data_IF_445845760220
#
_entry.id   IF_445845760220
#
_cell.length_a   1.000
_cell.length_b   1.000
_cell.length_c   1.000
_cell.angle_alpha   90.00
_cell.angle_beta   90.00
_cell.angle_gamma   90.00
#
_symmetry.space_group_name_H-M   'P 1'
#
loop_
_entity.id
_entity.type
_entity.pdbx_description
1 polymer ?
#
# COMPACT_ATOMS: atom_id res chain seq x y z
N UNK A 1 11.29 2.48 -16.80
CA UNK A 1 11.25 1.12 -15.80
C UNK A 1 10.67 1.83 -14.61
N UNK A 2 9.63 1.86 -13.63
CA UNK A 2 9.97 2.84 -12.39
C UNK A 2 9.08 1.68 -11.66
N UNK A 3 9.78 1.79 -10.40
CA UNK A 3 9.07 1.10 -8.76
C UNK A 3 9.07 2.01 -8.33
N UNK A 4 7.45 2.40 -8.31
CA UNK A 4 6.99 3.47 -6.87
C UNK A 4 7.16 3.35 -5.72
N UNK A 5 7.66 3.94 -4.69
CA UNK A 5 7.38 3.49 -2.93
C UNK A 5 6.15 4.20 -2.52
N UNK A 6 5.33 4.96 -3.62
CA UNK A 6 3.76 4.93 -3.24
C UNK A 6 3.11 3.73 -2.80
N UNK A 7 2.17 3.66 -1.79
CA UNK A 7 1.02 2.70 -1.95
C UNK A 7 0.52 2.38 -3.51
N UNK A 8 -0.01 1.25 -3.90
CA UNK A 8 -0.50 1.07 -5.34
C UNK A 8 -1.94 2.04 -5.42
N UNK A 9 -2.57 2.08 -4.02
CA UNK A 9 -4.49 2.93 -4.02
C UNK A 9 -4.10 3.92 -4.76
N UNK A 10 -2.74 4.74 -4.78
CA UNK A 10 -2.67 5.92 -5.18
C UNK A 10 -2.47 5.99 -6.61
N UNK A 11 -2.14 4.73 -7.15
CA UNK A 11 -1.59 4.46 -8.53
C UNK A 11 -2.86 4.53 -9.59
N UNK A 12 -3.28 5.31 -10.74
CA UNK A 12 -4.21 4.93 -11.59
C UNK A 12 -4.33 4.02 -12.20
N UNK A 13 -4.84 3.13 -13.47
CA UNK A 13 -4.75 1.82 -13.78
C UNK A 13 -3.67 1.72 -14.72
N UNK A 14 -3.32 2.64 -15.42
CA UNK A 14 -2.22 2.82 -16.42
C UNK A 14 -1.26 2.46 -15.75
N UNK A 15 -0.93 2.99 -14.33
CA UNK A 15 0.35 3.04 -13.41
C UNK A 15 0.19 2.57 -12.47
N UNK A 16 -0.65 1.60 -11.99
CA UNK A 16 -0.59 0.67 -11.18
C UNK A 16 -0.27 -1.30 -12.86
N UNK A 17 -0.62 -1.23 -13.74
CA UNK A 17 -0.69 -2.12 -14.94
C UNK A 17 0.78 -2.23 -15.05
N UNK A 18 1.17 -1.10 -15.23
CA UNK A 18 2.57 -0.46 -15.99
C UNK A 18 3.71 -0.89 -14.70
N UNK A 19 3.49 -0.26 -13.96
CA UNK A 19 4.62 -0.93 -12.49
C UNK A 19 4.37 -2.50 -12.08
N UNK A 20 3.45 -3.34 -12.22
CA UNK A 20 3.20 -4.96 -12.48
C UNK A 20 4.36 -5.17 -13.15
N UNK A 21 4.10 -4.57 -14.26
CA UNK A 21 4.77 -5.14 -15.81
C UNK A 21 6.16 -4.97 -15.57
N UNK A 22 6.35 -3.24 -15.27
CA UNK A 22 7.89 -3.00 -14.54
C UNK A 22 8.51 -4.20 -13.85
N UNK A 23 8.27 -4.21 -13.14
CA UNK A 23 8.71 -4.86 -11.86
C UNK A 23 8.97 -6.55 -12.50
N UNK A 24 8.25 -7.25 -13.12
CA UNK A 24 8.46 -8.58 -13.95
C UNK A 24 9.52 -8.57 -14.52
N UNK A 25 9.77 -7.06 -15.55
CA UNK A 25 10.95 -7.16 -16.09
C UNK A 25 12.18 -6.81 -15.14
N UNK A 26 11.84 -6.53 -14.29
CA UNK A 26 13.31 -6.13 -13.45
C UNK A 26 13.57 -7.93 -12.58
N UNK A 27 12.67 -8.03 -12.31
CA UNK A 27 12.75 -9.73 -11.80
C UNK A 27 13.42 -10.29 -12.78
N UNK A 28 12.97 -10.57 -13.92
CA UNK A 28 13.32 -11.06 -15.30
C UNK A 28 14.82 -11.15 -15.57
N UNK A 29 15.07 -9.41 -15.13
CA UNK A 29 16.59 -9.11 -15.53
C UNK A 29 18.08 -10.00 -14.04
N UNK A 30 17.25 -9.51 -13.00
CA UNK A 30 17.76 -9.95 -12.24
C UNK A 30 18.05 -11.75 -11.83
N UNK A 31 17.08 -12.36 -12.41
CA UNK A 31 16.92 -13.25 -11.97
C UNK A 31 17.35 -14.42 -13.21
N UNK A 32 17.64 -14.02 -14.51
CA UNK A 32 18.43 -14.65 -15.08
C UNK A 32 20.13 -13.89 -16.27
N UNK A 33 20.50 -12.66 -14.70
CA UNK A 33 21.77 -12.06 -15.45
C UNK A 33 21.76 -11.79 -16.76
N UNK A 34 20.26 -10.97 -17.11
CA UNK A 34 20.35 -10.14 -18.60
C UNK A 34 21.51 -8.68 -18.50
N UNK A 35 22.07 -8.92 -19.71
CA UNK A 35 22.82 -7.08 -20.03
C UNK A 35 21.78 -6.09 -20.43
N UNK A 36 20.67 -6.79 -21.26
CA UNK A 36 19.64 -5.47 -21.23
C UNK A 36 18.62 -4.65 -20.21
N UNK A 37 19.14 -3.69 -20.18
CA UNK A 37 18.29 -2.91 -18.77
C UNK A 37 19.45 -3.33 -17.70
N UNK A 38 20.19 -3.69 -17.46
CA UNK A 38 20.63 -4.35 -15.86
C UNK A 38 21.47 -2.64 -15.29
N UNK A 39 21.64 -1.94 -15.88
CA UNK A 39 22.21 -0.66 -15.56
C UNK A 39 21.07 0.67 -15.43
N UNK A 40 20.13 0.12 -15.59
CA UNK A 40 18.69 0.91 -15.29
C UNK A 40 18.46 1.30 -14.07
N UNK A 41 18.59 2.55 -13.45
CA UNK A 41 18.44 2.91 -11.95
C UNK A 41 17.55 1.98 -11.27
N UNK A 42 16.13 1.61 -11.51
CA UNK A 42 15.54 0.90 -10.89
C UNK A 42 15.98 -0.41 -10.77
N UNK A 43 16.97 -0.92 -12.04
CA UNK A 43 17.26 -2.50 -11.73
C UNK A 43 18.78 -2.79 -10.83
N UNK A 44 19.48 -1.31 -10.59
CA UNK A 44 20.49 -1.44 -9.71
C UNK A 44 19.83 -1.27 -8.40
N UNK A 45 18.71 0.04 -7.88
CA UNK A 45 18.32 -0.34 -6.78
C UNK A 45 17.71 -1.32 -6.47
N UNK A 46 17.03 -2.24 -6.91
CA UNK A 46 16.66 -3.55 -6.44
C UNK A 46 17.58 -5.00 -6.37
N UNK A 47 18.80 -4.49 -7.15
CA UNK A 47 19.99 -5.70 -7.20
C UNK A 47 19.91 -6.39 -5.51
N UNK A 48 19.96 -7.34 -5.42
CA UNK A 48 19.77 -8.41 -4.04
C UNK A 48 18.67 -8.51 -3.24
N UNK A 49 17.54 -7.49 -3.49
CA UNK A 49 16.51 -7.26 -2.75
C UNK A 49 15.44 -7.87 -3.27
N UNK A 50 15.50 -9.21 -3.24
CA UNK A 50 14.36 -10.08 -3.70
C UNK A 50 13.44 -10.24 -3.11
N UNK A 51 13.55 -10.41 -1.39
CA UNK A 51 12.28 -10.22 -0.89
C UNK A 51 11.20 -9.36 -1.47
N UNK A 52 12.05 -7.89 -1.09
CA UNK A 52 11.34 -6.88 -1.02
C UNK A 52 10.54 -6.39 -2.94
N UNK A 53 11.15 -7.08 -3.63
CA UNK A 53 10.35 -7.09 -4.84
C UNK A 53 9.09 -8.47 -4.97
N UNK A 54 9.46 -9.14 -4.29
CA UNK A 54 8.07 -10.26 -4.06
C UNK A 54 6.98 -9.36 -2.95
N UNK A 55 7.47 -8.69 -2.14
CA UNK A 55 6.82 -7.97 -1.16
C UNK A 55 5.87 -6.78 -2.11
N UNK A 56 6.72 -5.90 -2.59
CA UNK A 56 6.06 -5.11 -3.67
C UNK A 56 4.92 -5.43 -5.24
N UNK A 57 5.49 -6.70 -5.32
CA UNK A 57 4.53 -7.48 -6.12
C UNK A 57 3.34 -7.71 -5.43
N UNK A 58 3.19 -8.01 -4.49
CA UNK A 58 2.40 -8.61 -3.56
C UNK A 58 1.09 -7.45 -3.13
N UNK A 59 2.29 -6.03 -2.77
CA UNK A 59 1.28 -5.30 -2.35
C UNK A 59 0.59 -4.81 -3.80
N UNK A 60 1.00 -4.66 -4.88
CA UNK A 60 0.78 -4.49 -6.52
C UNK A 60 -0.76 -5.54 -6.83
N UNK A 61 -0.34 -6.41 -6.52
CA UNK A 61 -1.25 -7.65 -6.83
C UNK A 61 -2.94 -7.70 -5.91
N UNK A 62 -2.76 -7.20 -4.70
CA UNK A 62 -3.19 -6.83 -3.74
C UNK A 62 -4.35 -5.60 -4.16
N UNK A 63 -3.83 -4.50 -4.59
CA UNK A 63 -4.50 -3.34 -5.42
C UNK A 63 -5.48 -3.80 -6.76
N UNK A 64 -4.64 -4.51 -7.53
CA UNK A 64 -5.23 -5.27 -8.63
C UNK A 64 -6.52 -5.73 -8.31
N UNK A 65 -5.99 -7.11 -7.58
CA UNK A 65 -7.18 -7.91 -7.32
C UNK A 65 -8.41 -7.02 -6.03
N UNK A 66 -7.97 -6.32 -5.99
CA UNK A 66 -9.21 -5.11 -5.12
C UNK A 66 -10.11 -4.23 -5.94
N UNK A 67 -9.43 -3.97 -7.17
CA UNK A 67 -9.83 -3.31 -8.67
C UNK A 67 -10.77 -4.40 -9.73
N UNK A 68 -10.48 -5.69 -8.90
CA UNK A 68 -11.17 -6.67 -10.28
C UNK A 68 -9.82 -7.55 -11.04
N UNK A 69 -8.67 -6.78 -11.34
CA UNK A 69 -8.09 -7.59 -11.70
C UNK A 69 -6.89 -8.66 -11.57
N UNK A 70 -6.79 -9.74 -11.83
CA UNK A 70 -6.79 -10.67 -11.21
C UNK A 70 -5.02 -11.25 -11.34
N UNK A 71 -4.26 -10.70 -10.80
CA UNK A 71 -2.78 -11.59 -10.95
C UNK A 71 -2.42 -13.29 -11.23
N UNK A 72 -1.45 -13.40 -11.93
CA UNK A 72 -1.23 -15.01 -12.23
C UNK A 72 -0.08 -15.43 -11.98
N UNK A 73 0.64 -14.46 -12.06
CA UNK A 73 2.20 -14.21 -11.96
C UNK A 73 3.19 -14.23 -10.61
N UNK A 74 3.05 -14.82 -9.59
CA UNK A 74 3.42 -14.45 -8.18
C UNK A 74 5.36 -14.43 -8.48
N UNK A 75 5.71 -13.38 -7.98
CA UNK A 75 6.95 -13.06 -8.01
C UNK A 75 7.67 -13.71 -6.53
N UNK A 76 8.38 -15.21 -6.44
CA UNK A 76 8.98 -15.97 -5.64
C UNK A 76 10.12 -15.68 -4.92
N UNK A 77 10.52 -14.29 -4.90
CA UNK A 77 12.23 -14.23 -4.97
C UNK A 77 12.46 -14.08 -3.43
N UNK A 78 13.52 -14.67 -2.40
CA UNK A 78 13.37 -14.28 -0.96
C UNK A 78 14.70 -14.07 -0.85
N UNK A 79 15.65 -13.34 -1.32
CA UNK A 79 17.01 -12.84 -1.03
C UNK A 79 16.68 -11.69 -0.04
N UNK A 80 17.76 -11.55 0.95
CA UNK A 80 17.80 -10.35 1.82
C UNK A 80 16.41 -10.77 2.55
N UNK A 81 15.89 -11.07 3.44
CA UNK A 81 14.34 -11.03 3.79
C UNK A 81 14.01 -9.67 4.47
N UNK A 82 13.24 -9.22 4.82
CA UNK A 82 12.61 -7.99 5.48
C UNK A 82 13.92 -6.92 5.12
N UNK A 83 14.36 -7.05 3.98
CA UNK A 83 15.36 -5.51 3.63
C UNK A 83 14.66 -4.98 2.20
N UNK A 84 14.71 -3.88 2.40
CA UNK A 84 14.14 -2.89 1.43
C UNK A 84 15.35 -1.79 0.90
N UNK A 85 15.58 -1.60 -0.36
CA UNK A 85 16.73 -0.35 -0.80
C UNK A 85 16.30 0.62 0.33
N UNK A 86 17.69 1.01 0.73
CA UNK A 86 17.54 2.08 1.37
C UNK A 86 17.66 3.73 0.39
N UNK A 87 17.88 3.57 -0.95
CA UNK A 87 18.11 4.77 -1.42
C UNK A 87 16.58 4.76 -2.42
N UNK A 88 16.49 6.03 -2.70
CA UNK A 88 15.30 6.61 -3.46
C UNK A 88 15.34 7.19 -5.06
N UNK A 89 14.97 6.64 -5.67
CA UNK A 89 15.19 7.12 -6.96
C UNK A 89 14.32 8.45 -7.22
N UNK A 90 13.46 8.62 -7.25
CA UNK A 90 12.59 10.43 -6.40
C UNK A 90 12.89 9.93 -4.96
N UNK A 91 12.80 10.79 -4.18
CA UNK A 91 12.03 10.45 -2.96
C UNK A 91 10.86 10.59 -2.27
N UNK A 92 10.07 9.58 -1.61
CA UNK A 92 8.89 9.69 -1.42
C UNK A 92 7.93 10.53 -1.79
N UNK A 93 7.71 11.65 -1.00
CA UNK A 93 7.07 13.45 -1.07
C UNK A 93 6.94 13.53 -2.66
N UNK A 94 8.69 13.48 -3.35
CA UNK A 94 7.81 14.41 -4.55
C UNK A 94 7.49 13.27 -5.76
N UNK A 95 7.58 11.97 -5.76
CA UNK A 95 6.90 11.12 -6.43
C UNK A 95 5.24 11.55 -5.93
N UNK A 96 4.54 11.82 -5.40
CA UNK A 96 3.09 12.72 -5.43
C UNK A 96 3.33 14.02 -6.39
N UNK A 97 4.25 14.55 -6.62
CA UNK A 97 4.51 15.49 -7.56
C UNK A 97 4.24 14.76 -8.85
N UNK A 98 4.89 13.87 -9.08
CA UNK A 98 5.80 13.24 -10.47
C UNK A 98 3.50 12.90 -11.09
N UNK A 99 3.39 12.23 -9.97
CA UNK A 99 1.84 11.42 -9.96
C UNK A 99 0.93 12.73 -10.21
N UNK A 100 0.95 13.88 -9.65
CA UNK A 100 0.01 14.93 -9.83
C UNK A 100 -0.03 15.00 -11.40
N UNK A 101 1.38 15.56 -11.49
CA UNK A 101 1.97 15.76 -13.61
C UNK A 101 1.01 14.54 -14.15
N UNK A 102 1.16 13.98 -13.89
CA UNK A 102 1.33 12.71 -14.75
C UNK A 102 -0.56 12.21 -15.43
N UNK A 103 -1.25 13.00 -14.02
CA UNK A 103 -2.77 12.52 -13.87
C UNK A 103 -3.39 13.84 -13.65
N UNK A 104 -3.23 14.88 -14.15
CA UNK A 104 -3.61 16.01 -14.53
C UNK A 104 -4.73 16.38 -15.15
N UNK A 105 -4.84 15.01 -16.16
CA UNK A 105 -6.22 15.29 -17.34
C UNK A 105 -6.28 14.24 -17.32
N UNK A 106 -6.61 12.76 -16.22
CA UNK A 106 -6.56 11.26 -16.32
C UNK A 106 -7.17 10.83 -15.07
N UNK A 107 -7.64 9.62 -15.11
CA UNK A 107 -8.18 9.24 -14.00
C UNK A 107 -7.40 8.92 -12.87
N UNK A 108 -7.41 8.97 -11.85
CA UNK A 108 -6.57 9.17 -10.61
C UNK A 108 -6.43 7.70 -10.25
N UNK A 109 -6.04 7.45 -8.68
CA UNK A 109 -6.32 6.21 -8.22
C UNK A 109 -7.60 5.78 -8.00
N UNK A 110 -7.52 4.70 -6.90
CA UNK A 110 -8.51 4.59 -6.24
C UNK A 110 -7.88 5.34 -4.80
N UNK A 111 -7.74 5.97 -4.04
CA UNK A 111 -6.45 7.04 -3.24
C UNK A 111 -6.70 8.28 -4.19
N UNK A 112 -7.17 9.27 -3.74
CA UNK A 112 -6.58 10.31 -4.64
C UNK A 112 -5.70 10.78 -3.63
N UNK A 113 -4.71 11.79 -4.58
CA UNK A 113 -3.17 12.06 -4.23
C UNK A 113 -3.48 12.70 -2.84
N UNK A 114 -2.95 12.98 -1.63
CA UNK A 114 -3.44 13.92 -0.61
C UNK A 114 -3.03 14.70 -0.76
N UNK A 115 -3.79 15.90 -0.48
CA UNK A 115 -3.56 17.74 -0.54
C UNK A 115 -2.63 18.47 0.61
N UNK A 116 -2.93 17.84 1.30
CA UNK A 116 -2.11 18.35 2.96
C UNK A 116 -1.99 16.94 3.71
N UNK A 117 -1.03 17.11 4.47
CA UNK A 117 -1.08 16.15 5.64
C UNK A 117 -2.04 15.20 6.64
N UNK A 118 -3.14 16.18 6.74
CA UNK A 118 -4.25 15.58 7.36
C UNK A 118 -5.52 14.31 6.20
N UNK A 119 -4.97 14.64 5.25
CA UNK A 119 -5.84 13.58 3.94
C UNK A 119 -4.75 12.57 3.89
N UNK A 120 -3.34 13.11 4.14
CA UNK A 120 -2.42 11.82 4.00
C UNK A 120 -2.20 10.88 5.04
N UNK A 121 -2.47 11.37 6.37
CA UNK A 121 -2.52 10.85 7.99
C UNK A 121 -3.82 9.43 7.74
N UNK A 122 -5.25 10.33 7.59
CA UNK A 122 -6.70 9.79 6.72
C UNK A 122 -6.90 8.49 5.97
N UNK A 123 -6.06 8.41 5.19
CA UNK A 123 -5.40 7.69 4.12
C UNK A 123 -4.46 6.45 4.72
N UNK A 124 -3.95 6.85 5.66
CA UNK A 124 -2.89 5.79 6.14
C UNK A 124 -2.93 5.74 7.45
N UNK A 125 -3.50 5.98 8.31
CA UNK A 125 -3.83 5.87 10.09
C UNK A 125 -3.88 3.95 10.23
N UNK A 126 -4.47 3.38 9.48
CA UNK A 126 -5.20 1.70 10.15
C UNK A 126 -3.58 1.07 9.12
N UNK A 127 -3.22 1.80 8.48
CA UNK A 127 -1.89 0.65 7.88
C UNK A 127 -0.80 1.12 9.03
N UNK A 128 -0.69 2.33 9.26
CA UNK A 128 0.16 2.60 10.26
C UNK A 128 0.05 1.86 11.95
N UNK A 129 -1.36 2.03 12.43
CA UNK A 129 -1.80 1.17 13.22
C UNK A 129 -1.69 -0.39 13.62
N UNK A 130 -2.06 -0.95 12.44
CA UNK A 130 -1.58 -2.47 12.01
C UNK A 130 -0.05 -2.65 12.64
N UNK A 131 0.93 -1.93 12.32
CA UNK A 131 2.27 -2.05 12.54
C UNK A 131 2.37 -1.73 13.81
N UNK A 132 2.35 -0.36 14.47
CA UNK A 132 2.78 0.17 15.46
C UNK A 132 1.51 1.42 16.26
N UNK A 133 1.15 0.81 17.16
CA UNK A 133 0.16 1.85 17.95
C UNK A 133 0.84 3.05 18.39
N UNK A 134 1.90 3.02 19.20
CA UNK A 134 2.68 3.92 19.76
C UNK A 134 2.84 5.48 18.85
N UNK A 135 3.15 4.69 17.27
CA UNK A 135 3.31 5.52 16.15
C UNK A 135 2.22 5.97 15.64
N UNK A 136 1.03 4.93 15.45
CA UNK A 136 -0.28 5.90 15.49
C UNK A 136 -0.55 6.70 16.12
N UNK A 137 -0.75 6.89 17.42
CA UNK A 137 -0.97 8.18 18.68
C UNK A 137 -0.01 9.18 18.22
N UNK A 138 1.12 8.74 18.04
CA UNK A 138 2.05 9.64 18.30
C UNK A 138 1.77 10.51 16.93
N UNK A 139 1.79 9.90 15.54
CA UNK A 139 1.39 10.40 14.43
C UNK A 139 0.13 11.53 14.07
N UNK A 140 -0.59 10.68 15.11
CA UNK A 140 -2.31 11.15 15.15
C UNK A 140 -1.93 12.35 15.86
N UNK A 141 -1.51 12.43 17.30
CA UNK A 141 -1.24 14.18 17.59
C UNK A 141 -0.62 14.69 17.12
N UNK A 142 0.64 14.45 16.27
CA UNK A 142 1.50 15.35 15.40
C UNK A 142 0.20 15.82 14.38
N UNK A 143 0.02 15.36 13.55
CA UNK A 143 -1.17 16.04 12.71
C UNK A 143 -2.02 16.31 13.50
N UNK A 144 -3.12 16.41 15.01
CA UNK A 144 -4.00 17.00 15.26
C UNK A 144 -2.94 18.20 16.00
N UNK A 145 -2.18 18.56 16.17
CA UNK A 145 -1.81 19.71 16.93
C UNK A 145 -1.53 20.94 15.68
N UNK A 146 -1.60 22.03 16.79
CA UNK A 146 -1.97 23.28 16.21
C UNK A 146 -0.72 24.04 15.36
N UNK A 147 0.23 23.41 15.48
CA UNK A 147 1.72 23.33 14.66
C UNK A 147 0.94 24.00 13.59
N UNK A 148 1.50 24.83 12.69
CA UNK A 148 1.27 25.69 11.53
C UNK A 148 2.62 25.31 10.39
N UNK A 149 2.59 24.71 9.35
CA UNK A 149 3.77 24.96 8.44
C UNK A 149 4.05 23.29 8.15
N UNK A 150 2.64 21.90 8.52
CA UNK A 150 3.20 20.77 8.35
C UNK A 150 2.96 20.73 6.87
N UNK A 151 3.94 19.31 6.32
CA UNK A 151 4.00 18.98 4.81
C UNK A 151 4.10 17.76 5.12
N UNK A 152 3.71 17.22 3.78
CA UNK A 152 3.89 15.82 3.72
C UNK A 152 5.47 15.28 3.39
N UNK A 153 6.04 16.00 2.89
CA UNK A 153 7.32 15.36 3.11
C UNK A 153 8.48 15.57 4.45
N UNK A 154 7.99 16.06 5.54
CA UNK A 154 8.01 16.18 6.57
C UNK A 154 8.18 14.86 7.61
N UNK A 155 7.03 14.17 6.82
CA UNK A 155 6.78 12.93 7.34
C UNK A 155 6.79 11.34 6.48
N UNK A 156 6.45 11.89 5.70
CA UNK A 156 6.38 10.48 4.38
C UNK A 156 7.57 9.83 4.39
N UNK A 157 8.81 9.77 3.98
CA UNK A 157 9.94 9.18 4.05
C UNK A 157 9.66 8.15 5.26
N UNK A 158 9.65 8.66 6.17
CA UNK A 158 9.50 7.68 7.75
C UNK A 158 8.41 6.85 7.40
N UNK A 159 7.08 7.46 7.19
CA UNK A 159 5.83 6.70 7.00
C UNK A 159 6.17 5.24 5.89
N UNK A 160 7.44 5.39 4.92
CA UNK A 160 7.10 4.60 3.93
C UNK A 160 7.89 3.53 4.59
N UNK A 161 8.79 4.06 5.87
CA UNK A 161 9.67 3.14 5.78
C UNK A 161 9.37 2.21 6.93
N UNK A 162 8.09 2.68 7.36
CA UNK A 162 7.26 1.73 8.81
C UNK A 162 6.68 1.01 7.94
N UNK A 163 5.56 1.48 6.66
CA UNK A 163 4.77 0.57 5.51
C UNK A 163 5.57 -0.53 5.17
N UNK A 164 6.75 -0.56 5.16
CA UNK A 164 7.64 -1.44 4.49
C UNK A 164 8.24 -2.40 5.70
N UNK A 165 7.92 -2.20 6.54
CA UNK A 165 7.44 -3.78 7.81
C UNK A 165 6.18 -4.07 7.52
N UNK A 166 6.38 -5.48 8.19
CA UNK A 166 5.35 -6.51 8.15
C UNK A 166 4.53 -5.97 10.15
N UNK A 167 3.17 -5.81 10.10
CA UNK A 167 2.39 -5.44 10.63
C UNK A 167 2.33 -6.76 11.49
N UNK A 168 2.12 -6.92 12.86
CA UNK A 168 2.16 -7.92 14.27
C UNK A 168 1.13 -8.13 14.09
N UNK A 169 0.75 -9.71 14.06
CA UNK A 169 -0.02 -10.51 13.65
C UNK A 169 -1.51 -9.84 15.04
N UNK A 170 -1.12 -9.49 16.12
CA UNK A 170 -2.13 -8.96 16.98
C UNK A 170 -2.69 -7.44 16.42
N UNK A 171 -1.93 -6.69 16.31
CA UNK A 171 -2.33 -5.34 16.03
C UNK A 171 -2.90 -5.66 14.16
N UNK A 172 -2.58 -6.57 13.42
CA UNK A 172 -3.51 -6.42 12.42
C UNK A 172 -4.67 -7.13 12.27
N UNK A 173 -4.93 -8.04 13.24
CA UNK A 173 -6.53 -8.65 13.07
C UNK A 173 -7.44 -7.42 14.43
N UNK A 174 -6.72 -6.53 15.01
CA UNK A 174 -7.41 -5.90 15.83
C UNK A 174 -7.65 -4.37 15.00
N UNK A 175 -6.62 -4.08 14.23
CA UNK A 175 -6.88 -2.87 13.05
C UNK A 175 -7.88 -3.48 12.31
N UNK A 176 -8.11 -4.48 11.53
CA UNK A 176 -9.31 -4.84 10.69
C UNK A 176 -10.60 -4.94 10.86
N UNK A 177 -10.70 -5.22 12.81
CA UNK A 177 -11.45 -4.88 13.41
C UNK A 177 -12.40 -3.88 13.29
N UNK A 178 -11.24 -2.73 13.54
CA UNK A 178 -11.53 -1.56 13.57
C UNK A 178 -12.11 -1.15 12.59
N UNK A 179 -11.80 -0.93 11.33
CA UNK A 179 -12.04 -1.32 9.66
C UNK A 179 -13.74 -1.78 10.15
N UNK A 180 -13.92 -3.07 10.27
CA UNK A 180 -15.07 -3.62 10.71
C UNK A 180 -16.09 -2.96 10.87
N UNK A 181 -16.02 -2.03 11.87
CA UNK A 181 -16.97 -1.19 12.05
C UNK A 181 -17.60 -0.45 11.39
N UNK A 182 -16.81 0.14 10.73
CA UNK A 182 -17.43 0.92 9.62
C UNK A 182 -18.87 0.32 8.59
N UNK A 183 -18.63 -0.89 8.21
CA UNK A 183 -19.26 -2.28 7.77
C UNK A 183 -20.41 -2.84 8.49
N UNK A 184 -20.19 -2.86 9.64
CA UNK A 184 -21.13 -3.39 10.66
C UNK A 184 -22.77 -3.47 10.52
N UNK A 185 -22.95 -2.00 10.51
CA UNK A 185 -24.38 -1.95 9.97
C UNK A 185 -25.31 -2.46 8.89
N UNK A 186 -24.06 -2.78 7.67
CA UNK A 186 -24.14 -3.50 6.44
C UNK A 186 -24.50 -5.17 6.46
N UNK A 187 -23.64 -5.97 7.42
CA UNK A 187 -23.92 -7.13 7.83
C UNK A 187 -24.90 -7.66 7.68
N UNK A 188 -25.13 -9.13 7.24
CA UNK A 188 -26.72 -9.83 7.34
C UNK A 188 -26.82 -10.30 8.55
N UNK A 189 -28.05 -10.94 8.99
CA UNK A 189 -28.08 -12.08 10.11
C UNK A 189 -27.01 -12.94 10.25
N UNK A 190 -26.94 -13.82 8.87
CA UNK A 190 -25.95 -14.89 8.60
C UNK A 190 -24.35 -14.38 8.60
N UNK A 191 -24.21 -13.27 8.25
CA UNK A 191 -23.17 -12.47 8.60
C UNK A 191 -21.95 -12.10 9.61
N UNK A 192 -23.51 -11.73 10.39
CA UNK A 192 -22.95 -11.18 11.51
C UNK A 192 -22.63 -12.31 13.04
N UNK A 193 -23.17 -13.50 12.64
CA UNK A 193 -22.73 -15.03 13.31
C UNK A 193 -21.82 -15.69 13.05
N UNK A 194 -20.92 -15.17 12.68
CA UNK A 194 -19.64 -15.34 12.23
C UNK A 194 -18.37 -14.98 12.97
N UNK A 195 -18.19 -15.29 13.98
CA UNK A 195 -17.51 -15.23 14.90
C UNK A 195 -15.89 -15.79 14.44
N UNK A 196 -16.33 -16.62 13.96
CA UNK A 196 -14.75 -17.79 13.33
C UNK A 196 -13.95 -17.34 12.22
N UNK A 197 -14.58 -16.50 11.19
CA UNK A 197 -14.15 -16.04 10.44
C UNK A 197 -12.43 -15.53 10.26
N UNK A 198 -11.66 -16.18 9.20
CA UNK A 198 -10.18 -15.33 9.24
C UNK A 198 -9.83 -14.27 9.34
N UNK A 199 -9.10 -13.63 9.88
CA UNK A 199 -8.55 -11.86 9.21
C UNK A 199 -8.62 -11.52 7.88
N UNK A 200 -8.21 -12.87 6.81
CA UNK A 200 -8.29 -12.48 5.12
C UNK A 200 -9.92 -12.75 4.67
N UNK A 201 -10.75 -13.02 5.70
CA UNK A 201 -12.13 -12.97 5.52
C UNK A 201 -13.21 -11.82 5.60
N UNK A 202 -12.43 -11.65 6.86
CA UNK A 202 -13.30 -9.96 7.68
C UNK A 202 -12.92 -9.23 6.43
N UNK A 203 -11.45 -8.96 6.46
CA UNK A 203 -10.99 -8.21 5.15
C UNK A 203 -11.50 -8.35 3.78
N UNK A 204 -11.83 -9.35 3.42
CA UNK A 204 -12.43 -9.15 1.80
C UNK A 204 -14.06 -8.95 2.04
N UNK A 205 -14.48 -8.92 3.06
CA UNK A 205 -15.96 -8.43 3.34
C UNK A 205 -15.96 -6.99 3.16
N UNK A 206 -15.17 -7.01 4.42
CA UNK A 206 -14.93 -5.01 4.65
C UNK A 206 -15.02 -4.24 3.45
N UNK A 207 -13.74 -4.87 2.14
CA UNK A 207 -13.52 -4.80 1.11
C UNK A 207 -14.86 -4.53 0.12
N UNK A 208 -15.30 -5.73 0.10
CA UNK A 208 -16.73 -5.95 -0.49
C UNK A 208 -17.65 -4.43 -0.16
N UNK A 209 -17.81 -4.80 1.08
CA UNK A 209 -19.16 -4.00 1.74
C UNK A 209 -18.98 -2.64 1.83
N UNK A 210 -17.41 -1.84 1.37
CA UNK A 210 -16.87 -0.52 1.62
C UNK A 210 -17.66 -0.04 0.00
N UNK A 211 -17.16 -0.87 -0.79
CA UNK A 211 -17.48 -0.85 -2.25
C UNK A 211 -19.18 -0.59 -2.47
N UNK A 212 -19.86 -1.61 -2.01
CA UNK A 212 -21.38 -1.96 -2.13
C UNK A 212 -22.07 -0.59 -1.61
N UNK A 213 -21.64 -0.19 -0.28
CA UNK A 213 -22.12 1.11 0.43
C UNK A 213 -21.25 2.39 0.38
N UNK A 214 -20.24 2.00 -0.81
CA UNK A 214 -19.31 4.13 -1.10
C UNK A 214 -18.74 4.12 -0.06
N UNK A 215 -18.73 3.67 1.13
CA UNK A 215 -17.99 3.96 2.45
C UNK A 215 -16.56 4.65 2.02
N UNK A 216 -16.59 6.10 1.03
CA UNK A 216 -15.11 6.52 1.20
C UNK A 216 -14.17 6.46 1.95
N UNK A 217 -14.61 6.50 3.24
CA UNK A 217 -13.46 6.79 4.40
C UNK A 217 -12.11 5.48 4.23
N UNK A 218 -13.26 3.96 3.76
CA UNK A 218 -12.51 3.32 4.19
C UNK A 218 -12.00 2.61 2.19
N UNK A 219 -12.70 3.06 1.26
CA UNK A 219 -12.54 3.20 0.13
C UNK A 219 -11.30 4.27 -0.46
N UNK A 220 -10.54 4.75 0.74
CA UNK A 220 -9.24 6.24 0.18
C UNK A 220 -8.34 5.44 1.36
N UNK A 221 -8.69 4.27 2.29
CA UNK A 221 -7.29 3.50 3.39
C UNK A 221 -6.63 2.98 2.45
N UNK A 222 -5.53 3.08 2.88
CA UNK A 222 -4.33 2.37 2.15
C UNK A 222 -4.56 0.83 2.55
N UNK A 223 -5.02 0.69 4.04
CA UNK A 223 -4.87 -0.44 4.38
C UNK A 223 -5.92 -1.24 3.83
N UNK A 224 -6.94 -1.09 3.04
CA UNK A 224 -8.26 -1.25 2.17
C UNK A 224 -7.21 -2.63 0.89
N UNK A 225 -6.34 -2.46 0.77
CA UNK A 225 -5.92 -2.87 -0.31
C UNK A 225 -4.30 -3.67 0.44
N UNK A 226 -3.55 -2.40 0.89
CA UNK A 226 -2.31 -2.78 1.67
C UNK A 226 -2.36 -4.08 2.30
N UNK A 227 -2.75 -3.96 3.65
CA UNK A 227 -3.09 -5.53 4.47
C UNK A 227 -3.14 -6.90 3.92
N UNK A 228 -4.06 -6.69 2.54
CA UNK A 228 -4.36 -8.59 2.03
C UNK A 228 -2.70 -8.79 1.85
N UNK A 229 -1.48 -7.94 1.39
CA UNK A 229 -0.01 -8.79 0.65
C UNK A 229 0.72 -8.86 2.04
N UNK A 230 0.05 -8.69 3.19
CA UNK A 230 0.68 -8.93 4.34
C UNK A 230 -0.05 -10.12 5.38
N UNK A 231 -1.46 -10.60 4.89
CA UNK A 231 -2.14 -11.99 5.50
C UNK A 231 -1.11 -13.13 4.89
N UNK A 232 -0.75 -14.04 5.78
CA UNK A 232 -0.20 -15.07 5.61
C UNK A 232 -1.11 -16.34 5.45
#
# INVERSE_FOLDING_TARGET
>A
MRVWDLNPGYLNRQSLLGEHRELHAIVSIIKHNKKGYSRHPETLRWQGFGWALSQRHKLLAAEMNLRGYMDRTPVLLKTQPQKWPDVFVDAPATQFSILAGKYKNKEQGRIPLPKNVQQLWAQHQYSVMARDEAEYKYLGGWVASKKTGKRIGDIYPELVSLLRCPPAEGNLRETIRHMQDYVRAYLSSSETAIERDSTRDILKQIQRLAFLHDIVYLKESTALGELQAWIH
#
